data_IF_744740048101
#
_entry.id   IF_744740048101
#
_cell.length_a   1.000
_cell.length_b   1.000
_cell.length_c   1.000
_cell.angle_alpha   90.00
_cell.angle_beta   90.00
_cell.angle_gamma   90.00
#
_symmetry.space_group_name_H-M   'P 1'
#
loop_
_entity.id
_entity.type
_entity.pdbx_description
1 polymer ?
#
# COMPACT_ATOMS: atom_id res chain seq x y z
N UNK A 1 20.00 20.16 -13.86
CA UNK A 1 19.01 19.37 -12.48
C UNK A 1 19.67 17.89 -12.34
N UNK A 2 21.01 17.73 -12.20
CA UNK A 2 21.50 16.83 -11.99
C UNK A 2 22.01 16.57 -10.86
N UNK A 3 21.35 16.91 -9.71
CA UNK A 3 21.73 16.95 -8.50
C UNK A 3 21.56 15.41 -7.48
N UNK A 4 20.49 14.75 -8.03
CA UNK A 4 20.46 13.90 -7.33
C UNK A 4 21.14 12.31 -7.41
N UNK A 5 22.38 12.54 -7.36
CA UNK A 5 23.48 11.36 -7.14
C UNK A 5 22.61 9.76 -7.06
N UNK A 6 23.60 8.75 -7.73
CA UNK A 6 22.29 7.52 -8.08
C UNK A 6 22.44 7.12 -6.19
N UNK A 7 23.74 7.19 -5.20
CA UNK A 7 23.62 7.14 -3.96
C UNK A 7 22.86 7.26 -2.94
N UNK A 8 22.53 8.55 -3.61
CA UNK A 8 21.03 9.47 -2.59
C UNK A 8 19.47 8.94 -3.24
N UNK A 9 19.61 8.84 -4.02
CA UNK A 9 18.31 8.09 -4.67
C UNK A 9 17.68 6.90 -3.68
N UNK A 10 18.93 6.02 -4.23
CA UNK A 10 19.07 4.60 -3.26
C UNK A 10 18.77 4.35 -1.94
N UNK A 11 19.69 5.76 -1.16
CA UNK A 11 19.32 5.83 0.23
C UNK A 11 17.73 6.36 0.76
N UNK A 12 17.57 6.88 -0.15
CA UNK A 12 16.06 7.22 0.19
C UNK A 12 15.61 6.12 -0.10
N UNK A 13 15.21 5.47 -1.41
CA UNK A 13 13.89 4.40 -1.88
C UNK A 13 14.09 3.60 -0.53
N UNK A 14 15.37 2.91 0.13
CA UNK A 14 15.84 2.19 0.91
C UNK A 14 15.15 2.52 1.92
N UNK A 15 15.30 3.44 2.85
CA UNK A 15 15.14 4.35 3.72
C UNK A 15 13.52 4.27 4.12
N UNK A 16 12.89 4.88 3.21
CA UNK A 16 11.20 4.90 3.15
C UNK A 16 11.10 3.68 2.83
N UNK A 17 11.29 2.43 2.33
CA UNK A 17 11.15 0.96 2.39
C UNK A 17 11.02 0.20 3.27
N UNK A 18 12.07 0.70 4.03
CA UNK A 18 11.83 0.11 5.71
C UNK A 18 10.78 0.87 6.60
N UNK A 19 11.06 2.31 6.14
CA UNK A 19 9.94 2.91 7.38
C UNK A 19 8.55 2.37 6.59
N UNK A 20 8.27 2.40 5.86
CA UNK A 20 6.60 2.54 5.14
C UNK A 20 6.94 0.91 5.02
N UNK A 21 7.32 0.07 5.08
CA UNK A 21 7.19 -1.75 5.15
C UNK A 21 6.94 -1.67 6.78
N UNK A 22 7.79 -1.55 7.55
CA UNK A 22 7.11 -1.96 8.68
C UNK A 22 6.07 -1.06 9.46
N UNK A 23 5.83 0.19 8.94
CA UNK A 23 4.21 0.69 9.30
C UNK A 23 3.26 -0.06 8.77
N UNK A 24 3.47 -0.34 7.81
CA UNK A 24 2.43 -1.54 6.93
C UNK A 24 2.07 -2.71 7.54
N UNK A 25 3.31 -3.19 7.94
CA UNK A 25 3.41 -4.51 8.67
C UNK A 25 2.88 -4.16 9.88
N UNK A 26 3.36 -3.81 10.76
CA UNK A 26 2.64 -3.27 12.30
C UNK A 26 1.16 -3.13 12.53
N UNK A 27 0.68 -2.16 11.46
CA UNK A 27 -1.08 -1.81 11.32
C UNK A 27 -1.75 -3.22 10.75
N UNK A 28 -0.71 -3.78 9.73
CA UNK A 28 -1.73 -5.39 9.82
C UNK A 28 -1.68 -6.67 10.39
N UNK A 29 -0.36 -6.55 11.36
CA UNK A 29 -0.61 -7.23 12.33
C UNK A 29 -1.51 -6.84 13.88
N UNK A 30 -1.20 -5.66 13.95
CA UNK A 30 -2.32 -5.38 14.84
C UNK A 30 -4.14 -5.51 14.11
N UNK A 31 -3.99 -5.40 12.70
CA UNK A 31 -5.71 -5.74 13.10
C UNK A 31 -5.94 -7.42 13.26
N UNK A 32 -4.68 -8.06 12.93
CA UNK A 32 -4.99 -9.63 12.94
C UNK A 32 -5.15 -9.98 14.20
N UNK A 33 -3.70 -9.70 15.39
CA UNK A 33 -3.76 -9.89 16.75
C UNK A 33 -4.00 -9.07 17.41
N UNK A 34 -5.04 -8.03 17.44
CA UNK A 34 -5.78 -7.07 18.72
C UNK A 34 -6.97 -6.95 18.00
N UNK A 35 -7.42 -6.96 17.39
CA UNK A 35 -9.09 -6.85 17.11
C UNK A 35 -9.45 -8.33 16.32
N UNK A 36 -8.49 -8.80 15.94
CA UNK A 36 -8.93 -10.30 15.47
C UNK A 36 -9.82 -10.05 13.75
N UNK A 37 -9.57 -10.95 13.05
CA UNK A 37 -10.40 -10.77 11.86
C UNK A 37 -11.47 -10.77 11.33
N UNK A 38 -12.31 -11.50 11.84
CA UNK A 38 -14.25 -11.35 11.72
C UNK A 38 -14.33 -9.75 12.77
N UNK A 39 -13.94 -9.66 13.95
CA UNK A 39 -14.26 -8.88 14.35
C UNK A 39 -13.71 -7.02 13.39
N UNK A 40 -12.56 -7.51 12.88
CA UNK A 40 -12.57 -6.26 11.94
C UNK A 40 -13.42 -6.18 10.24
N UNK A 41 -13.57 -7.64 10.00
CA UNK A 41 -14.55 -7.60 8.78
C UNK A 41 -16.27 -6.72 9.42
N UNK A 42 -16.42 -7.69 10.73
CA UNK A 42 -17.78 -6.91 10.77
C UNK A 42 -17.61 -5.35 11.36
N UNK A 43 -15.94 -4.70 11.68
CA UNK A 43 -16.56 -3.09 11.66
C UNK A 43 -16.31 -2.64 10.33
N UNK A 44 -15.85 -3.11 9.67
CA UNK A 44 -15.58 -2.77 7.74
C UNK A 44 -17.27 -2.95 7.51
N UNK A 45 -17.93 -4.19 7.83
CA UNK A 45 -19.24 -3.68 7.07
C UNK A 45 -19.75 -3.20 7.46
N UNK A 46 -20.24 -2.81 8.82
CA UNK A 46 -20.77 -1.76 9.86
C UNK A 46 -20.70 0.02 9.12
N UNK A 47 -19.69 0.18 9.24
CA UNK A 47 -19.41 1.45 8.57
C UNK A 47 -20.34 1.43 7.39
N UNK A 48 -20.46 1.05 6.61
CA UNK A 48 -21.22 0.75 5.21
C UNK A 48 -22.55 0.72 5.50
N UNK A 49 -22.74 0.14 5.94
CA UNK A 49 -24.47 -0.37 6.48
C UNK A 49 -25.53 0.98 5.88
N UNK A 50 -25.13 2.20 5.98
CA UNK A 50 -25.50 3.20 5.20
C UNK A 50 -25.20 3.68 4.19
N UNK A 51 -24.67 2.78 3.34
CA UNK A 51 -24.26 3.09 1.86
C UNK A 51 -24.77 2.20 0.67
N UNK A 52 -24.42 2.50 0.05
CA UNK A 52 -25.31 2.19 -1.25
C UNK A 52 -24.36 0.59 -1.43
N UNK A 53 -23.59 0.33 -0.82
CA UNK A 53 -22.91 -0.32 -1.40
C UNK A 53 -23.02 -2.15 -0.58
N UNK A 54 -23.27 -3.77 -1.73
CA UNK A 54 -23.77 -4.33 -1.13
C UNK A 54 -23.10 -5.06 0.57
N UNK A 55 -23.48 -5.64 0.97
CA UNK A 55 -22.95 -5.96 2.58
C UNK A 55 -22.03 -7.17 1.94
N UNK A 56 -21.98 -7.86 1.19
CA UNK A 56 -21.03 -9.21 0.94
C UNK A 56 -20.34 -8.62 0.09
N UNK A 57 -19.87 -7.35 -0.63
CA UNK A 57 -18.89 -6.65 -1.41
C UNK A 57 -17.82 -6.09 0.09
N UNK A 58 -18.66 -5.61 0.86
CA UNK A 58 -18.01 -4.77 2.19
C UNK A 58 -17.32 -5.79 2.56
N UNK A 59 -17.42 -6.99 2.58
CA UNK A 59 -17.50 -8.39 3.83
C UNK A 59 -15.57 -8.75 3.29
N UNK A 60 -15.76 -8.82 1.33
CA UNK A 60 -14.77 -9.57 0.78
C UNK A 60 -13.60 -8.23 0.53
N UNK A 61 -13.52 -6.84 0.58
CA UNK A 61 -13.02 -5.47 1.04
C UNK A 61 -12.41 -5.38 2.15
N UNK A 62 -13.18 -6.09 3.24
CA UNK A 62 -12.51 -6.20 4.89
C UNK A 62 -11.32 -7.16 4.47
N UNK A 63 -11.53 -8.52 4.30
CA UNK A 63 -10.43 -9.82 4.04
C UNK A 63 -9.69 -9.45 2.83
N UNK A 64 -9.57 -8.86 2.25
CA UNK A 64 -9.00 -8.23 1.12
C UNK A 64 -7.71 -7.36 1.77
N UNK A 65 -8.37 -6.10 2.48
CA UNK A 65 -7.31 -5.45 3.51
C UNK A 65 -6.59 -5.85 4.34
N UNK A 66 -6.82 -6.62 5.46
CA UNK A 66 -6.02 -7.82 6.00
C UNK A 66 -5.69 -8.79 5.39
N UNK A 67 -6.09 -8.99 4.39
CA UNK A 67 -4.40 -9.96 3.36
C UNK A 67 -3.56 -8.98 2.72
N UNK A 68 -4.01 -8.24 2.52
CA UNK A 68 -2.95 -7.35 1.52
C UNK A 68 -2.08 -6.23 2.09
N UNK A 69 -2.50 -5.88 3.40
CA UNK A 69 -1.56 -5.19 4.23
C UNK A 69 -0.37 -5.57 4.65
N UNK A 70 -0.50 -7.13 5.19
CA UNK A 70 0.98 -7.72 5.90
C UNK A 70 1.85 -8.35 4.22
N UNK A 71 1.12 -8.61 3.24
CA UNK A 71 1.97 -9.08 2.14
C UNK A 71 2.37 -8.33 1.43
N UNK A 72 1.74 -7.04 1.01
CA UNK A 72 2.46 -6.13 0.64
C UNK A 72 3.78 -5.71 1.37
N UNK A 73 3.64 -5.17 2.51
CA UNK A 73 4.54 -5.23 3.64
C UNK A 73 5.88 -5.73 3.20
N UNK A 74 5.99 -6.94 3.14
CA UNK A 74 6.60 -8.53 3.36
C UNK A 74 7.07 -7.62 2.00
N UNK A 75 6.05 -7.54 0.81
CA UNK A 75 7.10 -7.44 -0.71
C UNK A 75 7.98 -6.06 -0.56
N UNK A 76 7.22 -5.04 0.22
CA UNK A 76 8.25 -3.77 0.08
C UNK A 76 9.20 -4.21 1.01
N UNK A 77 9.23 -4.46 2.07
CA UNK A 77 10.72 -5.03 3.00
C UNK A 77 11.76 -6.07 2.20
N UNK A 78 10.99 -7.24 1.32
CA UNK A 78 11.76 -7.54 0.26
C UNK A 78 12.83 -6.77 -0.40
N UNK A 79 12.19 -6.05 -1.01
CA UNK A 79 13.03 -4.89 -1.89
C UNK A 79 12.78 -5.95 -3.28
N UNK A 80 12.69 -7.02 -3.64
CA UNK A 80 12.22 -7.52 -5.22
C UNK A 80 11.24 -6.99 -5.62
N UNK A 81 11.73 -6.78 -6.82
CA UNK A 81 11.06 -6.00 -7.72
C UNK A 81 10.02 -5.17 -7.31
N UNK A 82 11.27 -4.00 -6.92
CA UNK A 82 10.58 -2.49 -6.27
C UNK A 82 9.58 -1.87 -6.73
N UNK A 83 9.44 -1.16 -8.42
CA UNK A 83 8.47 -0.97 -9.32
C UNK A 83 7.23 -1.57 -8.88
N UNK A 84 7.20 -2.94 -9.72
CA UNK A 84 5.78 -3.59 -9.60
C UNK A 84 5.23 -2.94 -8.01
N UNK A 85 6.24 -3.38 -7.33
CA UNK A 85 5.40 -3.94 -5.44
C UNK A 85 4.70 -2.37 -4.93
N UNK A 86 5.85 -1.00 -5.39
CA UNK A 86 5.39 -0.14 -5.43
C UNK A 86 3.81 0.28 -6.00
N UNK A 87 4.00 0.00 -7.37
CA UNK A 87 2.58 0.23 -8.11
C UNK A 87 1.49 -0.63 -7.47
N UNK A 88 1.58 -1.92 -7.03
CA UNK A 88 0.67 -2.72 -6.26
C UNK A 88 0.44 -2.27 -5.61
N UNK A 89 0.98 -1.58 -4.59
CA UNK A 89 1.03 -0.61 -3.15
C UNK A 89 0.37 0.46 -3.23
N UNK A 90 0.01 1.42 -4.81
CA UNK A 90 -0.40 2.48 -5.26
C UNK A 90 -1.50 2.21 -5.53
N UNK A 91 -1.94 1.29 -6.17
CA UNK A 91 -3.06 0.60 -6.40
C UNK A 91 -4.10 0.30 -5.21
N UNK A 92 -3.47 0.00 -4.19
CA UNK A 92 -3.98 -0.71 -2.98
C UNK A 92 -4.46 0.42 -2.09
N UNK A 93 -3.98 1.08 -2.62
CA UNK A 93 -3.72 2.77 -1.33
C UNK A 93 -5.34 3.47 -2.13
N UNK A 94 -5.32 4.15 -3.77
CA UNK A 94 -6.24 4.30 -4.20
C UNK A 94 -7.65 3.40 -4.06
N UNK A 95 -7.73 2.33 -3.95
CA UNK A 95 -8.96 1.51 -3.38
C UNK A 95 -9.28 1.95 -2.21
N UNK A 96 -8.37 1.86 -1.22
CA UNK A 96 -8.75 2.50 0.55
C UNK A 96 -9.51 3.45 0.43
N UNK A 97 -8.26 5.02 -0.81
CA UNK A 97 -9.54 6.33 -0.76
C UNK A 97 -10.50 6.10 -0.92
N UNK A 98 -10.92 5.69 -2.07
CA UNK A 98 -12.51 5.20 -2.59
C UNK A 98 -13.17 4.99 -1.47
N UNK A 99 -13.09 3.96 -0.96
CA UNK A 99 -13.68 3.63 -0.06
C UNK A 99 -14.06 4.49 1.54
N UNK A 100 -12.89 5.16 1.68
CA UNK A 100 -12.98 6.52 2.75
C UNK A 100 -13.66 7.37 2.59
N UNK A 101 -13.92 7.64 0.85
CA UNK A 101 -14.38 8.59 0.25
C UNK A 101 -15.65 8.91 0.43
N UNK A 102 -16.49 7.22 -0.24
CA UNK A 102 -17.74 6.70 0.00
C UNK A 102 -18.25 6.97 1.30
N UNK A 103 -17.76 6.93 2.51
CA UNK A 103 -17.36 6.73 4.07
C UNK A 103 -17.72 8.55 4.43
N UNK A 104 -17.09 9.40 3.54
CA UNK A 104 -16.96 10.79 3.85
C UNK A 104 -16.41 11.18 5.19
N UNK A 105 -14.97 10.34 5.40
CA UNK A 105 -14.11 10.07 6.47
C UNK A 105 -12.99 11.15 6.63
N UNK A 106 -12.67 12.24 7.76
CA UNK A 106 -11.90 13.02 7.12
C UNK A 106 -10.63 12.38 7.36
N UNK A 107 -9.94 11.28 7.39
CA UNK A 107 -8.51 10.82 7.43
C UNK A 107 -8.20 10.27 5.84
N UNK A 108 -9.16 10.57 4.85
CA UNK A 108 -8.91 10.57 3.18
C UNK A 108 -7.78 11.10 3.28
N UNK A 109 -7.11 12.48 3.72
CA UNK A 109 -6.22 13.33 2.81
C UNK A 109 -4.87 12.48 3.82
N UNK A 110 -4.70 11.91 4.82
CA UNK A 110 -3.49 11.17 4.87
C UNK A 110 -3.17 10.08 4.38
N UNK A 111 -4.61 9.69 3.53
CA UNK A 111 -4.13 8.46 2.37
C UNK A 111 -3.74 9.01 1.09
N UNK A 112 -4.26 9.95 0.75
CA UNK A 112 -3.73 10.95 -0.35
C UNK A 112 -2.18 11.30 -0.30
N UNK A 113 -1.87 11.37 1.30
CA UNK A 113 -0.38 11.68 1.43
C UNK A 113 0.54 10.28 1.08
N UNK A 114 -0.20 9.31 1.45
CA UNK A 114 0.71 7.96 1.42
C UNK A 114 0.70 7.54 -0.26
N UNK A 115 -0.36 7.68 -0.62
CA UNK A 115 -0.52 7.62 -2.08
C UNK A 115 0.40 8.44 -2.92
N UNK A 116 0.51 9.84 -2.59
CA UNK A 116 1.25 10.47 -3.44
C UNK A 116 3.10 9.92 -3.02
N UNK A 117 3.15 9.49 -1.97
CA UNK A 117 4.78 9.02 -1.64
C UNK A 117 5.13 7.73 -2.28
N UNK A 118 4.25 6.63 -1.90
CA UNK A 118 4.35 5.62 -3.13
C UNK A 118 4.83 6.00 -4.30
N UNK A 119 3.63 6.37 -4.96
CA UNK A 119 3.66 6.50 -6.35
C UNK A 119 5.22 7.49 -7.02
N UNK A 120 5.52 8.11 -5.72
CA UNK A 120 7.27 8.93 -6.39
C UNK A 120 8.31 8.03 -6.08
N UNK A 121 8.06 6.98 -4.93
CA UNK A 121 8.80 5.82 -4.98
C UNK A 121 8.87 4.79 -6.16
N UNK A 122 7.78 4.52 -6.76
CA UNK A 122 7.25 3.75 -7.75
C UNK A 122 8.06 4.61 -9.25
N UNK A 123 7.97 5.81 -9.19
CA UNK A 123 8.68 6.65 -10.24
C UNK A 123 10.01 6.88 -10.18
N UNK A 124 10.30 6.28 -9.06
CA UNK A 124 11.82 7.07 -8.64
C UNK A 124 12.49 5.43 -8.71
N UNK A 125 11.92 4.20 -8.76
CA UNK A 125 12.55 2.97 -8.83
C UNK A 125 12.56 2.72 -10.33
N UNK A 126 13.88 1.49 -10.28
CA UNK A 126 14.56 1.28 -11.88
C UNK A 126 13.80 0.34 -12.77
N UNK A 127 13.02 0.64 -13.76
CA UNK A 127 12.24 -0.47 -14.76
C UNK A 127 13.40 -1.99 -14.51
N UNK A 128 12.91 -3.09 -14.44
CA UNK A 128 13.70 -4.44 -14.05
C UNK A 128 13.67 -4.52 -15.21
N UNK A 129 15.48 -3.70 -16.22
CA UNK A 129 15.59 -3.88 -17.26
C UNK A 129 15.71 -5.41 -17.58
N UNK A 130 15.59 -6.17 -18.68
CA UNK A 130 15.84 -7.65 -18.81
C UNK A 130 17.21 -7.88 -18.96
N UNK A 131 18.16 -8.57 -18.55
CA UNK A 131 19.30 -8.93 -18.40
C UNK A 131 20.08 -9.19 -19.73
N UNK A 132 19.29 -9.59 -20.80
CA UNK A 132 19.54 -9.77 -22.16
C UNK A 132 19.34 -8.23 -22.76
N UNK A 133 20.30 -7.31 -22.95
CA UNK A 133 20.55 -6.42 -24.26
C UNK A 133 22.03 -7.39 -24.86
N UNK A 134 21.97 -7.68 -26.13
CA UNK A 134 22.87 -8.05 -26.99
C UNK A 134 24.12 -6.92 -26.97
N UNK A 135 25.18 -7.39 -26.47
CA UNK A 135 26.41 -6.16 -27.02
C UNK A 135 26.18 -6.22 -28.77
N UNK A 136 26.03 -4.99 -28.96
CA UNK A 136 26.53 -4.87 -30.37
C UNK A 136 28.02 -4.39 -30.75
#
# INVERSE_FOLDING_TARGET
MECWNYDTRRFFLTGIRFFFGLWLLYVGLTKWILMGPETFAGFITSQFDKSWSPHLLNYLLAWLILIAEPVLALLILSGMKARQVWTLTSLFLFLLIIGQTILMKPDVFANWLYLLLVLTCAALSEPTTPLIQPRK
#
